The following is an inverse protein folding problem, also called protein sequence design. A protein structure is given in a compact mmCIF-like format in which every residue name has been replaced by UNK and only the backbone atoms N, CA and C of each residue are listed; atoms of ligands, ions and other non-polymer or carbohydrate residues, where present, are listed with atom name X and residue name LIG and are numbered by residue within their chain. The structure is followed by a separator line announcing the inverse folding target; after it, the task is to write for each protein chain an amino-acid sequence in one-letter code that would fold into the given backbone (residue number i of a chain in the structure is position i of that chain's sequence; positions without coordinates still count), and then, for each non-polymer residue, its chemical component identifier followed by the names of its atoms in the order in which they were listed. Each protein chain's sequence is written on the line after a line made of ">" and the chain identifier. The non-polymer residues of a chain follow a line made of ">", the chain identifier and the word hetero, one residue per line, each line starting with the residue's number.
data_IF_510697023732
#
_entry.id   IF_510697023732
#
_cell.length_a   1.000
_cell.length_b   1.000
_cell.length_c   1.000
_cell.angle_alpha   90.00
_cell.angle_beta   90.00
_cell.angle_gamma   90.00
#
_symmetry.space_group_name_H-M   'P 1'
#
loop_
_entity.id
_entity.type
_entity.pdbx_description
1 polymer ?
#
# COMPACT_ATOMS: atom_id res chain seq x y z
N UNK A 1 0.53 2.61 -11.11
CA UNK A 1 -0.36 2.74 -9.86
C UNK A 1 0.28 2.48 -8.77
N UNK A 2 0.18 2.76 -7.29
CA UNK A 2 0.81 1.44 -6.72
C UNK A 2 -0.54 1.74 -5.56
N UNK A 3 -0.94 0.62 -5.30
CA UNK A 3 -2.35 -0.06 -4.28
C UNK A 3 -1.97 0.01 -2.82
N UNK A 4 -0.41 -0.52 -2.92
CA UNK A 4 -0.02 -0.28 -0.67
C UNK A 4 0.99 -0.57 -1.06
N UNK A 5 1.99 -0.26 0.07
CA UNK A 5 3.27 -0.28 0.27
C UNK A 5 3.88 -0.72 1.46
N UNK A 6 4.39 -1.32 1.63
CA UNK A 6 5.35 -1.90 3.27
C UNK A 6 5.01 -0.75 4.16
N UNK A 7 5.29 0.38 3.81
CA UNK A 7 5.15 1.73 4.88
C UNK A 7 3.71 2.02 5.37
N UNK A 8 2.44 1.51 4.71
CA UNK A 8 1.40 2.05 5.13
C UNK A 8 0.70 1.57 5.98
N UNK A 9 -0.44 2.06 6.86
CA UNK A 9 -1.01 1.57 8.36
C UNK A 9 0.28 1.75 9.50
N UNK A 10 1.03 2.86 9.40
CA UNK A 10 2.18 2.75 9.83
C UNK A 10 2.96 0.85 9.26
N UNK A 11 3.41 1.07 9.03
CA UNK A 11 4.13 -0.42 8.44
C UNK A 11 3.20 -1.42 8.45
N UNK A 12 2.04 -1.50 9.10
CA UNK A 12 0.96 -2.24 9.21
C UNK A 12 0.84 -3.23 7.99
N UNK A 13 1.33 -2.77 6.97
CA UNK A 13 1.12 -3.69 5.56
C UNK A 13 2.49 -4.63 5.27
N UNK A 14 2.44 -6.03 4.82
CA UNK A 14 3.02 -6.65 4.23
C UNK A 14 3.32 -6.63 2.81
N UNK A 15 2.55 -6.27 2.34
CA UNK A 15 2.60 -6.51 0.90
C UNK A 15 2.39 -4.95 0.23
N UNK A 16 3.60 -4.94 -1.20
CA UNK A 16 3.52 -3.81 -1.60
C UNK A 16 3.18 -4.06 -2.70
N UNK A 17 2.00 -3.86 -3.21
CA UNK A 17 1.70 -3.75 -4.92
C UNK A 17 1.06 -2.46 -5.67
N UNK A 18 1.75 -2.60 -7.10
CA UNK A 18 1.61 -1.68 -7.86
C UNK A 18 1.56 -2.21 -9.14
N UNK A 19 0.94 -1.05 -10.18
CA UNK A 19 1.02 -1.66 -11.68
C UNK A 19 2.37 -1.47 -12.24
N UNK A 20 2.51 -2.73 -12.95
CA UNK A 20 3.90 -2.31 -13.96
C UNK A 20 3.76 -1.86 -15.55
N UNK A 21 4.78 -0.93 -15.52
CA UNK A 21 5.32 0.27 -16.49
C UNK A 21 4.84 -0.83 -18.04
N UNK A 22 4.70 -2.09 -17.75
CA UNK A 22 4.82 -2.65 -19.20
C UNK A 22 3.69 -3.41 -18.88
N UNK A 23 2.76 -3.51 -18.52
CA UNK A 23 1.15 -4.00 -18.36
C UNK A 23 1.61 -4.97 -17.12
N UNK A 24 -0.28 -4.99 -16.67
CA UNK A 24 -0.47 -6.24 -15.42
C UNK A 24 0.66 -5.55 -14.08
N UNK A 25 0.25 -6.29 -12.95
CA UNK A 25 0.43 -5.94 -11.59
C UNK A 25 1.59 -6.44 -11.12
N UNK A 26 2.26 -5.93 -10.09
CA UNK A 26 3.56 -6.82 -9.16
C UNK A 26 3.09 -6.48 -7.80
N UNK A 27 3.27 -7.58 -7.15
CA UNK A 27 2.86 -7.74 -5.89
C UNK A 27 4.47 -8.13 -4.90
N UNK A 28 4.61 -7.44 -4.44
CA UNK A 28 6.04 -7.68 -3.20
C UNK A 28 5.46 -8.08 -1.67
N UNK A 29 6.12 -9.44 -1.42
CA UNK A 29 5.47 -10.08 -0.29
C UNK A 29 7.22 -9.66 0.84
N UNK A 30 6.45 -8.85 1.88
CA UNK A 30 7.90 -8.54 2.66
C UNK A 30 8.37 -9.73 3.24
N UNK A 31 9.47 -10.10 3.94
CA UNK A 31 10.08 -11.20 4.37
C UNK A 31 10.26 -10.93 5.90
N UNK A 32 10.02 -9.72 6.66
CA UNK A 32 10.25 -8.88 7.91
C UNK A 32 8.97 -8.18 8.84
N UNK A 33 8.61 -8.08 9.65
CA UNK A 33 7.74 -7.05 9.79
C UNK A 33 8.27 -6.10 10.98
N UNK A 34 8.20 -5.29 12.00
CA UNK A 34 8.80 -4.30 12.94
C UNK A 34 8.12 -5.09 14.04
N UNK A 35 8.49 -5.82 15.00
CA UNK A 35 8.41 -5.94 16.67
C UNK A 35 7.74 -5.54 17.22
N UNK A 36 7.94 -4.28 17.51
CA UNK A 36 7.87 -2.83 18.27
C UNK A 36 7.93 -1.65 17.28
N UNK A 37 6.95 -0.68 16.82
CA UNK A 37 7.09 0.59 16.54
C UNK A 37 7.06 0.92 17.43
N UNK A 38 8.09 2.88 17.63
CA UNK A 38 7.84 3.86 17.99
C UNK A 38 6.52 4.53 17.79
N UNK A 39 5.68 4.94 18.48
CA UNK A 39 4.54 5.79 17.96
C UNK A 39 4.97 7.37 17.04
N UNK A 40 4.58 6.99 15.93
CA UNK A 40 4.22 8.11 14.97
C UNK A 40 4.20 9.42 15.66
N UNK A 41 4.96 10.37 15.25
CA UNK A 41 4.45 12.02 15.54
C UNK A 41 3.06 12.25 15.13
N UNK A 42 2.69 12.96 15.89
CA UNK A 42 1.41 13.64 14.83
C UNK A 42 1.75 14.38 13.94
N UNK A 43 0.48 13.96 12.68
CA UNK A 43 1.10 14.78 11.35
C UNK A 43 0.68 16.18 11.25
N UNK A 44 1.72 16.58 10.49
CA UNK A 44 1.76 18.58 10.36
C UNK A 44 0.68 18.92 10.27
N UNK A 45 0.02 19.58 11.33
CA UNK A 45 -1.09 20.47 11.14
C UNK A 45 -0.78 21.53 10.67
N UNK A 46 -0.73 22.30 9.29
CA UNK A 46 -0.25 23.47 8.84
C UNK A 46 -1.12 24.37 9.34
N UNK A 47 -2.37 24.57 9.41
CA UNK A 47 -2.97 25.54 10.60
C UNK A 47 -2.98 25.63 11.56
N UNK A 48 -2.40 24.96 12.69
CA UNK A 48 -2.19 25.23 14.08
C UNK A 48 -0.66 25.53 14.10
N UNK A 49 0.45 24.72 13.50
CA UNK A 49 1.98 25.29 13.48
C UNK A 49 2.50 25.96 12.49
N UNK A 50 2.13 26.91 13.13
CA UNK A 50 3.59 28.39 12.75
C UNK A 50 5.08 27.82 12.64
N UNK A 51 5.54 28.72 11.53
CA UNK A 51 7.25 28.31 11.66
C UNK A 51 8.03 27.95 12.50
N UNK A 52 7.33 28.59 14.25
CA UNK A 52 8.20 28.22 15.00
C UNK A 52 8.52 26.60 15.50
N UNK A 53 6.62 25.83 15.11
CA UNK A 53 7.00 24.64 15.23
C UNK A 53 7.28 23.67 14.70
N UNK A 54 7.51 23.93 13.09
CA UNK A 54 8.17 23.41 12.18
C UNK A 54 9.11 22.67 12.20
N UNK A 55 10.04 23.80 12.83
CA UNK A 55 11.56 23.24 13.60
C UNK A 55 11.40 21.67 15.03
N UNK A 56 10.42 21.97 15.38
CA UNK A 56 10.21 21.39 16.20
C UNK A 56 9.68 19.61 15.98
N UNK A 57 8.51 19.92 14.90
CA UNK A 57 8.27 18.67 14.53
C UNK A 57 9.23 18.28 13.42
N UNK A 58 10.20 18.58 12.75
CA UNK A 58 11.04 18.29 11.93
C UNK A 58 11.81 17.28 13.11
N UNK A 59 12.49 17.64 13.89
CA UNK A 59 13.18 17.02 14.76
C UNK A 59 12.49 15.95 15.82
N UNK A 60 11.14 16.07 15.74
CA UNK A 60 10.41 14.79 16.19
C UNK A 60 10.37 14.23 15.53
N UNK A 61 10.26 14.08 14.03
CA UNK A 61 9.84 13.27 12.75
C UNK A 61 11.31 12.42 12.58
N UNK A 62 12.74 13.28 13.17
CA UNK A 62 14.16 12.65 12.67
C UNK A 62 14.56 11.90 13.58
N UNK A 63 13.75 12.06 14.52
CA UNK A 63 14.32 11.21 16.28
C UNK A 63 13.08 9.48 15.79
N UNK A 64 11.72 10.00 15.24
CA UNK A 64 11.50 9.01 14.96
C UNK A 64 11.61 8.16 13.88
N UNK A 65 11.93 8.47 13.00
CA UNK A 65 13.66 7.47 11.80
C UNK A 65 14.60 6.79 12.35
N UNK A 66 15.33 7.52 13.03
CA UNK A 66 16.16 6.98 14.06
C UNK A 66 15.80 5.99 14.74
N UNK A 67 15.12 6.24 15.76
CA UNK A 67 14.23 4.93 16.52
C UNK A 67 13.60 3.74 15.52
N UNK A 68 13.04 4.18 14.42
CA UNK A 68 13.18 3.43 13.58
C UNK A 68 13.74 2.18 12.37
N UNK A 69 15.25 3.07 12.40
CA UNK A 69 16.30 2.59 11.74
C UNK A 69 16.82 1.38 12.89
N UNK A 70 16.68 1.77 13.90
CA UNK A 70 16.90 0.81 14.88
C UNK A 70 16.35 -0.49 15.99
N UNK A 71 14.92 -0.51 15.38
CA UNK A 71 13.77 -1.36 15.64
C UNK A 71 14.03 -2.35 14.85
N UNK A 72 13.70 -3.71 16.22
CA UNK A 72 13.63 -5.18 15.84
C UNK A 72 12.47 -5.03 14.75
N UNK A 73 12.88 -5.88 13.49
CA UNK A 73 12.47 -6.62 12.54
C UNK A 73 12.03 -8.08 12.77
N UNK A 74 11.30 -8.66 12.83
CA UNK A 74 11.13 -9.99 13.26
C UNK A 74 10.86 -10.81 11.65
N UNK A 75 11.22 -12.04 11.07
CA UNK A 75 10.78 -12.57 10.02
C UNK A 75 8.66 -13.14 10.11
N UNK A 76 8.10 -12.45 9.50
CA UNK A 76 7.29 -12.58 8.92
C UNK A 76 6.57 -14.69 9.11
N UNK A 77 7.61 -15.49 8.88
CA UNK A 77 7.13 -17.13 8.65
C UNK A 77 6.27 -17.64 8.13
N UNK A 78 5.95 -16.61 6.98
CA UNK A 78 4.30 -17.42 6.55
C UNK A 78 5.18 -17.83 4.93
N UNK A 79 4.26 -18.52 4.32
CA UNK A 79 5.11 -19.24 3.10
C UNK A 79 5.15 -18.21 1.84
N UNK A 80 4.77 -17.17 1.99
CA UNK A 80 5.46 -16.15 1.01
C UNK A 80 6.43 -15.27 0.95
N UNK A 81 7.03 -14.96 2.08
CA UNK A 81 8.22 -14.63 2.39
C UNK A 81 8.83 -14.17 1.49
N UNK A 82 8.77 -12.67 1.21
CA UNK A 82 9.83 -12.19 0.26
C UNK A 82 9.37 -12.34 -1.57
N UNK A 83 8.35 -13.40 -1.12
CA UNK A 83 7.84 -13.15 -2.86
C UNK A 83 7.43 -12.65 -3.43
N UNK A 84 7.88 -12.63 -4.74
CA UNK A 84 7.18 -11.59 -5.80
C UNK A 84 6.34 -12.33 -6.67
N UNK A 85 5.37 -11.95 -7.10
CA UNK A 85 3.94 -11.96 -7.79
C UNK A 85 3.74 -11.10 -8.99
N UNK A 86 3.78 -11.72 -10.14
CA UNK A 86 2.91 -10.96 -11.55
C UNK A 86 2.09 -11.57 -11.85
N UNK A 87 1.34 -10.53 -11.83
CA UNK A 87 -0.05 -10.68 -12.10
C UNK A 87 -0.84 -10.24 -13.60
N UNK A 88 -1.36 -10.35 -14.07
CA UNK A 88 -1.72 -9.91 -15.77
C UNK A 88 -2.43 -8.95 -15.74
N UNK A 89 -4.12 -8.94 -14.59
CA UNK A 89 -4.93 -8.34 -14.11
C UNK A 89 -5.08 -8.12 -12.85
N UNK A 90 -6.04 -6.93 -12.75
CA UNK A 90 -6.75 -6.56 -11.30
C UNK A 90 -7.32 -7.66 -10.77
N UNK A 91 -8.10 -8.74 -11.27
CA UNK A 91 -8.92 -9.74 -10.58
C UNK A 91 -7.81 -10.71 -10.12
N UNK A 92 -6.87 -10.97 -10.41
CA UNK A 92 -5.61 -12.04 -10.32
C UNK A 92 -4.93 -11.76 -9.43
N UNK A 93 -4.59 -10.05 -9.25
CA UNK A 93 -4.71 -9.39 -7.68
C UNK A 93 -5.21 -9.40 -6.98
N UNK A 94 -6.28 -9.62 -6.66
CA UNK A 94 -7.35 -9.66 -5.95
C UNK A 94 -7.58 -10.48 -4.96
N UNK A 95 -7.35 -11.98 -6.15
CA UNK A 95 -7.12 -13.44 -5.66
C UNK A 95 -6.31 -13.52 -4.81
N UNK A 96 -5.18 -12.81 -5.34
CA UNK A 96 -3.77 -12.76 -4.71
C UNK A 96 -3.55 -12.27 -3.27
N UNK A 97 -4.47 -11.29 -3.00
CA UNK A 97 -4.44 -10.50 -2.04
C UNK A 97 -5.20 -11.23 -0.91
N UNK A 98 -6.31 -11.50 -1.30
CA UNK A 98 -7.23 -12.38 -0.71
C UNK A 98 -6.55 -13.80 0.04
N UNK A 99 -5.81 -14.37 -0.95
CA UNK A 99 -5.06 -15.51 -0.23
C UNK A 99 -3.91 -15.40 0.87
N UNK A 100 -2.96 -14.32 0.67
CA UNK A 100 -2.24 -13.99 1.31
C UNK A 100 -2.54 -13.27 2.62
N UNK A 101 -3.65 -12.41 2.56
CA UNK A 101 -4.52 -12.31 3.36
C UNK A 101 -5.01 -13.23 4.55
N UNK A 102 -5.46 -14.33 3.60
CA UNK A 102 -6.33 -16.16 4.61
C UNK A 102 -4.80 -16.24 4.98
N UNK A 103 -3.79 -16.65 4.21
CA UNK A 103 -2.50 -17.05 5.10
C UNK A 103 -2.00 -16.35 6.13
N UNK A 104 -2.47 -14.99 6.92
CA UNK A 104 -2.45 -14.76 8.02
C UNK A 104 -1.18 -13.35 7.64
N UNK A 105 -1.22 -13.02 6.16
CA UNK A 105 0.18 -11.66 5.86
C UNK A 105 -1.22 -10.30 6.20
N UNK A 106 -0.62 -9.32 6.88
CA UNK A 106 -1.27 -8.06 7.31
C UNK A 106 -1.46 -7.23 6.04
N UNK A 107 -2.88 -6.79 5.36
CA UNK A 107 -3.40 -6.30 4.56
C UNK A 107 -4.07 -5.43 4.96
N UNK A 108 -4.15 -4.02 4.75
CA UNK A 108 -5.44 -3.09 5.13
C UNK A 108 -6.67 -3.46 4.69
N UNK A 109 -7.65 -3.06 4.95
CA UNK A 109 -8.98 -3.53 4.60
C UNK A 109 -9.11 -3.07 2.98
N UNK A 110 -8.23 -1.63 3.32
CA UNK A 110 -9.10 -0.06 2.33
C UNK A 110 -8.42 -0.82 0.35
N UNK A 111 -7.30 -1.48 0.67
CA UNK A 111 -6.60 -2.40 -0.49
C UNK A 111 -7.23 -2.96 -1.65
N UNK A 112 -7.84 -3.88 -0.81
CA UNK A 112 -8.86 -4.76 -1.62
C UNK A 112 -10.16 -4.07 -2.10
N UNK A 113 -10.66 -2.81 -1.45
CA UNK A 113 -11.45 -1.78 -1.75
C UNK A 113 -10.53 -1.27 -3.34
N UNK A 114 -9.20 -0.62 -2.86
CA UNK A 114 -9.09 0.21 -3.97
C UNK A 114 -8.88 -0.45 -5.42
N UNK A 115 -8.44 -1.74 -5.36
CA UNK A 115 -8.52 -2.88 -6.33
C UNK A 115 -9.70 -2.92 -7.06
N UNK A 116 -10.89 -3.44 -6.40
CA UNK A 116 -12.26 -3.72 -6.59
C UNK A 116 -12.75 -2.12 -7.50
N UNK A 117 -12.34 -1.21 -7.01
CA UNK A 117 -12.96 0.24 -7.43
C UNK A 117 -11.85 0.01 -8.71
N UNK A 118 -10.94 0.04 -9.08
CA UNK A 118 -9.79 -0.21 -10.04
C UNK A 118 -10.65 -1.53 -11.44
N UNK A 119 -10.92 -2.24 -10.62
CA UNK A 119 -11.73 -3.55 -12.04
C UNK A 119 -12.74 -3.07 -12.32
N UNK A 120 -13.72 -2.24 -11.66
CA UNK A 120 -14.87 -1.41 -12.32
C UNK A 120 -14.69 -0.99 -13.09
N UNK A 121 -13.60 0.56 -12.97
CA UNK A 121 -13.17 1.47 -14.13
C UNK A 121 -13.03 0.60 -14.81
N UNK A 122 -12.06 -0.50 -15.59
CA UNK A 122 -11.69 -1.45 -16.41
C UNK A 122 -13.01 -1.87 -16.86
N UNK A 123 -13.52 -2.06 -16.54
CA UNK A 123 -14.92 -2.80 -16.71
C UNK A 123 -15.68 -2.00 -17.43
N UNK A 124 -15.72 -0.58 -17.18
CA UNK A 124 -16.96 0.68 -17.57
C UNK A 124 -15.86 1.06 -18.81
N UNK A 125 -14.62 0.86 -18.54
CA UNK A 125 -13.90 1.42 -20.14
C UNK A 125 -13.67 0.60 -20.76
N UNK A 126 -13.88 -0.49 -20.47
CA UNK A 126 -13.94 -2.23 -21.66
C UNK A 126 -15.70 -2.02 -22.16
N UNK A 127 -16.32 -2.08 -21.69
CA UNK A 127 -17.86 -1.92 -21.95
C UNK A 127 -18.17 -0.43 -22.58
N UNK A 128 -17.73 0.92 -22.60
CA UNK A 128 -17.58 1.88 -23.34
C UNK A 128 -16.74 1.65 -24.88
N UNK A 129 -15.65 0.83 -24.96
CA UNK A 129 -14.90 1.02 -26.19
C UNK A 129 -16.05 -0.22 -27.11
N UNK A 130 -16.64 -1.11 -26.18
CA UNK A 130 -17.49 -2.15 -27.03
C UNK A 130 -18.89 -1.54 -27.58
N UNK A 131 -19.43 -0.33 -26.88
CA UNK A 131 -20.75 0.03 -27.01
C UNK A 131 -20.42 0.92 -28.02
N UNK A 132 -19.55 1.80 -27.92
CA UNK A 132 -18.76 2.90 -28.99
C UNK A 132 -19.20 4.02 -28.32
N UNK A 133 -19.36 4.18 -27.21
CA UNK A 133 -19.75 5.41 -26.35
C UNK A 133 -18.56 6.16 -25.76
N UNK A 134 -18.25 7.23 -25.54
CA UNK A 134 -17.57 7.61 -25.03
C UNK A 134 -17.18 7.44 -23.56
N UNK A 135 -16.25 7.01 -22.87
CA UNK A 135 -15.98 7.00 -21.80
C UNK A 135 -16.33 8.54 -21.25
N UNK A 136 -17.19 8.98 -20.34
CA UNK A 136 -16.92 9.85 -19.53
C UNK A 136 -16.38 10.10 -18.55
N UNK A 137 -14.71 10.19 -18.51
CA UNK A 137 -14.00 10.81 -17.56
C UNK A 137 -14.43 11.95 -17.15
N UNK A 138 -15.11 12.11 -15.86
CA UNK A 138 -15.62 13.37 -15.08
C UNK A 138 -13.96 13.89 -14.02
N UNK A 139 -13.69 14.79 -14.83
CA UNK A 139 -12.38 15.51 -14.30
C UNK A 139 -12.80 16.31 -12.69
#
# INVERSE_FOLDING_TARGET
>A
MAFCRFSDEDYGCDLYIYEDTDGGYVTHVASFRYDWKPPKPSPYDFDYMKKAHEKTWKAQLKKYHEKLKHARQVTIGLPFDGHTFWDEDVEEVIERVVLLHDLGYQVPEWVVTALKNEQEDIDRATEALETGQSPIWEL
#
